data_IF_705055141722
#
_entry.id   IF_705055141722
#
_cell.length_a   1.000
_cell.length_b   1.000
_cell.length_c   1.000
_cell.angle_alpha   90.00
_cell.angle_beta   90.00
_cell.angle_gamma   90.00
#
_symmetry.space_group_name_H-M   'P 1'
#
loop_
_entity.id
_entity.type
_entity.pdbx_description
1 polymer ?
#
# COMPACT_ATOMS: atom_id res chain seq x y z
N UNK A 1 44.28 13.85 53.91
CA UNK A 1 45.66 12.85 54.27
C UNK A 1 45.41 11.65 53.64
N UNK A 2 46.92 11.46 52.70
CA UNK A 2 47.74 10.58 52.69
C UNK A 2 47.20 9.64 51.09
N UNK A 3 47.26 10.05 50.16
CA UNK A 3 48.84 9.45 49.45
C UNK A 3 48.47 8.11 48.74
N UNK A 4 48.79 8.42 47.68
CA UNK A 4 49.68 7.34 46.81
C UNK A 4 49.99 6.33 46.88
N UNK A 5 50.75 5.84 45.56
CA UNK A 5 50.95 4.49 44.92
C UNK A 5 50.82 3.81 43.35
N UNK A 6 51.80 4.70 42.56
CA UNK A 6 51.84 4.45 41.33
C UNK A 6 53.00 2.98 41.28
N UNK A 7 53.20 2.49 40.34
CA UNK A 7 54.24 1.79 39.55
C UNK A 7 54.01 1.35 38.67
N UNK A 8 54.89 2.05 37.48
CA UNK A 8 55.12 1.18 36.49
C UNK A 8 56.36 -0.20 36.23
N UNK A 9 56.08 -0.99 35.07
CA UNK A 9 57.76 -1.42 34.59
C UNK A 9 56.74 -2.49 33.36
N UNK A 10 56.97 -2.22 32.30
CA UNK A 10 58.07 -2.20 30.98
C UNK A 10 58.92 -3.68 31.33
N UNK A 11 58.76 -3.94 29.44
CA UNK A 11 59.48 -4.61 28.70
C UNK A 11 60.81 -6.13 29.53
N UNK A 12 60.54 -6.69 27.99
CA UNK A 12 61.31 -7.52 27.92
C UNK A 12 61.16 -8.65 26.58
N UNK A 13 62.28 -8.33 26.09
CA UNK A 13 61.48 -9.40 24.60
C UNK A 13 62.74 -10.82 24.13
N UNK A 14 62.04 -11.51 23.56
CA UNK A 14 62.90 -12.51 23.05
C UNK A 14 63.17 -13.96 22.95
N UNK A 15 62.64 -14.56 21.87
CA UNK A 15 63.32 -15.26 20.93
C UNK A 15 62.98 -16.76 20.85
N UNK A 16 62.07 -17.53 19.80
CA UNK A 16 62.39 -18.56 18.81
C UNK A 16 62.54 -20.07 19.77
N UNK A 17 61.79 -20.70 18.88
CA UNK A 17 61.66 -21.61 18.18
C UNK A 17 60.68 -22.63 17.93
N UNK A 18 59.91 -22.13 16.43
CA UNK A 18 59.91 -23.79 15.82
C UNK A 18 58.90 -25.01 16.22
N UNK A 19 57.71 -25.68 15.83
CA UNK A 19 57.68 -26.21 15.07
C UNK A 19 55.78 -26.94 14.64
N UNK A 20 55.41 -27.26 13.09
CA UNK A 20 54.80 -27.65 12.46
C UNK A 20 53.36 -28.49 13.59
N UNK A 21 52.17 -28.27 13.03
CA UNK A 21 50.88 -28.65 13.00
C UNK A 21 49.75 -28.06 11.94
N UNK A 22 49.96 -28.58 10.87
CA UNK A 22 48.48 -28.28 10.40
C UNK A 22 47.51 -29.08 10.95
N UNK A 23 45.85 -28.25 11.13
CA UNK A 23 44.93 -28.78 10.33
C UNK A 23 44.05 -27.97 9.62
N UNK A 24 43.72 -27.86 8.93
CA UNK A 24 42.78 -26.92 8.19
C UNK A 24 41.17 -27.18 8.54
N UNK A 25 40.29 -25.99 9.04
CA UNK A 25 39.08 -26.14 9.11
C UNK A 25 39.26 -24.43 8.65
N UNK A 26 38.87 -24.52 7.28
CA UNK A 26 37.81 -23.92 6.02
C UNK A 26 36.40 -23.76 7.05
N UNK A 27 36.38 -22.65 7.52
CA UNK A 27 34.93 -21.87 7.75
C UNK A 27 34.73 -21.09 6.68
N UNK A 28 33.88 -21.28 5.89
CA UNK A 28 33.40 -20.16 4.93
C UNK A 28 32.57 -19.58 5.88
N UNK A 29 32.93 -18.16 6.37
CA UNK A 29 31.79 -17.24 6.43
C UNK A 29 31.72 -16.59 5.21
N UNK A 30 30.71 -16.87 4.24
CA UNK A 30 30.27 -15.66 3.81
C UNK A 30 29.89 -14.69 4.30
N UNK A 31 30.35 -13.50 4.44
CA UNK A 31 30.15 -12.70 4.99
C UNK A 31 29.27 -11.60 4.24
N UNK A 32 28.37 -11.32 4.52
CA UNK A 32 27.40 -10.27 4.19
C UNK A 32 27.91 -9.45 4.58
N UNK A 33 28.70 -8.51 3.43
CA UNK A 33 29.46 -7.12 3.49
C UNK A 33 29.15 -6.42 1.95
N UNK A 34 27.35 -6.76 1.97
CA UNK A 34 26.98 -5.86 0.44
C UNK A 34 25.90 -4.89 0.73
N UNK A 35 25.66 -4.76 1.95
CA UNK A 35 24.52 -3.66 2.38
C UNK A 35 24.83 -1.98 2.79
N UNK A 36 25.87 -1.63 2.51
CA UNK A 36 26.28 -0.20 3.21
C UNK A 36 26.04 0.95 2.05
N UNK A 37 26.14 0.57 0.69
CA UNK A 37 26.09 1.50 -0.24
C UNK A 37 24.58 1.80 -1.06
N UNK A 38 23.28 1.12 -0.69
CA UNK A 38 22.27 0.82 -1.52
C UNK A 38 21.53 2.07 -0.67
N UNK A 39 21.01 2.85 -1.62
CA UNK A 39 19.65 3.86 -1.16
C UNK A 39 18.10 4.12 -2.26
N UNK A 40 17.73 4.11 -1.55
CA UNK A 40 16.48 4.33 -1.83
C UNK A 40 15.07 4.99 -1.36
N UNK A 41 14.58 6.07 -2.54
CA UNK A 41 13.57 7.27 -1.69
C UNK A 41 12.43 7.63 -2.58
N UNK A 42 11.21 7.95 -2.37
CA UNK A 42 9.74 8.32 -2.98
C UNK A 42 9.50 9.25 -3.10
N UNK A 43 9.01 9.67 -4.14
CA UNK A 43 8.22 10.87 -4.46
C UNK A 43 6.86 10.29 -4.37
N UNK A 44 5.83 11.00 -3.04
CA UNK A 44 4.51 11.19 -2.95
C UNK A 44 4.05 11.85 -4.32
N UNK A 45 2.44 10.78 -4.13
CA UNK A 45 1.27 12.42 -5.12
C UNK A 45 0.75 12.94 -3.81
N UNK A 46 -0.16 14.18 -3.97
CA UNK A 46 -0.54 15.09 -3.41
C UNK A 46 -1.35 14.19 -1.53
N UNK A 47 -1.51 12.98 -1.58
CA UNK A 47 -1.81 12.31 -0.33
C UNK A 47 -1.20 12.43 0.77
N UNK A 48 0.20 12.53 0.49
CA UNK A 48 1.61 12.68 1.48
C UNK A 48 1.49 11.25 2.24
N UNK A 49 2.48 11.25 3.31
CA UNK A 49 2.62 9.73 3.85
C UNK A 49 1.85 10.01 5.09
N UNK A 50 0.62 10.43 5.42
CA UNK A 50 -0.14 11.00 6.43
C UNK A 50 -1.28 10.24 5.72
N UNK A 51 -1.63 9.63 4.82
CA UNK A 51 -2.86 9.26 4.64
C UNK A 51 -3.24 8.14 4.65
N UNK A 52 -2.82 7.41 6.16
CA UNK A 52 -3.77 6.34 6.58
C UNK A 52 -4.15 5.30 5.42
N UNK A 53 -3.28 5.39 4.09
CA UNK A 53 -3.94 4.56 3.00
C UNK A 53 -2.29 3.93 1.98
N UNK A 54 -2.15 4.52 1.19
CA UNK A 54 -1.92 4.58 0.00
C UNK A 54 0.03 4.92 -0.04
N UNK A 55 -0.14 6.27 0.22
CA UNK A 55 1.29 6.75 0.64
C UNK A 55 1.83 6.54 1.57
N UNK A 56 1.16 6.31 3.01
CA UNK A 56 1.72 5.17 4.34
C UNK A 56 2.27 3.96 4.03
N UNK A 57 1.48 3.47 2.93
CA UNK A 57 2.01 1.68 2.94
C UNK A 57 3.24 1.80 2.28
N UNK A 58 3.87 2.83 0.96
CA UNK A 58 4.35 2.27 0.23
C UNK A 58 6.15 2.92 1.54
N UNK A 59 5.65 4.04 2.54
CA UNK A 59 6.85 4.73 3.18
C UNK A 59 6.79 3.88 4.51
N UNK A 60 5.95 3.18 4.71
CA UNK A 60 5.95 1.53 5.93
C UNK A 60 6.97 0.80 4.46
N UNK A 61 6.94 0.50 3.86
CA UNK A 61 7.64 -0.75 3.07
C UNK A 61 9.16 -0.34 2.95
N UNK A 62 9.43 1.07 2.75
CA UNK A 62 10.88 1.98 2.51
C UNK A 62 11.45 1.74 3.83
N UNK A 63 10.44 2.48 5.46
CA UNK A 63 11.36 2.39 6.39
C UNK A 63 11.20 0.58 6.88
N UNK A 64 10.39 -0.31 6.23
CA UNK A 64 10.76 -1.30 7.27
C UNK A 64 11.81 -2.25 6.28
N UNK A 65 12.17 -2.09 5.16
CA UNK A 65 13.88 -2.60 4.30
C UNK A 65 15.09 -1.39 4.69
N UNK A 66 14.82 0.23 5.24
CA UNK A 66 15.33 0.77 6.05
C UNK A 66 16.15 -0.09 7.25
N UNK A 67 15.20 -0.60 8.13
CA UNK A 67 15.39 -0.98 9.40
C UNK A 67 15.79 -2.59 9.31
N UNK A 68 15.83 -3.14 8.47
CA UNK A 68 16.41 -4.41 8.02
C UNK A 68 18.06 -4.12 8.08
N UNK A 69 18.72 -3.22 6.99
CA UNK A 69 19.97 -2.72 6.79
C UNK A 69 20.31 -2.17 7.38
N UNK A 70 19.70 -1.57 8.63
CA UNK A 70 20.14 -0.68 9.75
C UNK A 70 20.64 0.79 9.36
N UNK A 71 19.84 0.95 8.16
CA UNK A 71 19.64 2.50 7.75
C UNK A 71 18.22 3.47 8.81
N UNK A 72 18.88 4.89 8.42
CA UNK A 72 18.10 5.58 8.98
C UNK A 72 17.56 6.74 7.85
N UNK A 73 16.52 7.39 7.75
CA UNK A 73 15.63 8.24 7.30
C UNK A 73 17.05 9.64 7.06
N UNK A 74 16.89 9.90 5.59
CA UNK A 74 18.17 10.44 5.42
C UNK A 74 19.73 10.06 5.43
N UNK A 75 19.56 8.70 5.82
CA UNK A 75 20.99 7.94 5.48
C UNK A 75 20.50 6.90 5.06
N UNK A 76 20.39 6.76 3.77
CA UNK A 76 19.80 5.14 2.99
C UNK A 76 18.41 5.35 2.68
N UNK A 77 17.64 6.08 3.39
CA UNK A 77 16.62 6.28 2.94
C UNK A 77 15.58 7.34 2.89
N UNK A 78 14.69 8.00 1.97
CA UNK A 78 14.10 9.39 2.59
C UNK A 78 12.79 9.27 1.69
N UNK A 79 11.56 10.13 1.92
CA UNK A 79 10.94 10.71 0.74
C UNK A 79 10.91 12.27 0.24
N UNK A 80 9.73 12.79 -0.59
CA UNK A 80 9.82 14.14 -0.88
C UNK A 80 8.38 14.05 -1.01
N UNK A 81 7.57 14.77 -0.08
CA UNK A 81 6.13 14.85 -0.02
C UNK A 81 5.78 16.16 -1.24
N UNK A 82 4.71 15.53 -2.15
CA UNK A 82 3.98 16.53 -2.38
C UNK A 82 3.02 16.74 -2.20
N UNK A 83 2.66 19.07 -2.53
CA UNK A 83 1.38 18.86 -2.08
C UNK A 83 0.59 19.48 -3.43
N UNK A 84 1.13 19.92 -4.19
CA UNK A 84 0.34 19.74 -5.56
C UNK A 84 1.57 18.99 -6.72
N UNK A 85 0.51 18.92 -7.95
CA UNK A 85 1.47 18.08 -9.18
C UNK A 85 2.42 19.19 -9.81
N UNK A 86 2.23 20.36 -9.33
CA UNK A 86 3.89 21.11 -9.80
C UNK A 86 5.34 20.71 -8.58
N UNK A 87 4.79 19.93 -7.79
CA UNK A 87 5.91 19.89 -6.95
C UNK A 87 6.66 18.35 -7.20
N UNK A 88 5.99 17.99 -8.20
CA UNK A 88 6.67 16.19 -8.80
C UNK A 88 7.76 16.28 -9.47
N UNK A 89 8.09 17.32 -10.27
CA UNK A 89 9.29 17.66 -11.07
C UNK A 89 10.42 18.08 -10.04
N UNK A 90 10.53 19.44 -9.17
CA UNK A 90 11.24 19.51 -8.21
C UNK A 90 11.54 18.52 -7.54
N UNK A 91 10.54 18.00 -6.99
CA UNK A 91 11.15 16.61 -5.83
C UNK A 91 12.16 15.22 -6.41
N UNK A 92 10.99 15.13 -7.42
CA UNK A 92 12.14 13.88 -8.22
C UNK A 92 13.46 13.97 -8.37
N UNK A 93 13.59 15.76 -9.16
CA UNK A 93 14.92 16.20 -9.49
C UNK A 93 15.68 16.16 -8.28
N UNK A 94 15.36 16.99 -6.86
CA UNK A 94 15.94 16.38 -6.31
C UNK A 94 16.47 15.44 -5.10
N UNK A 95 15.66 14.48 -5.40
CA UNK A 95 16.42 12.67 -5.39
C UNK A 95 17.13 12.13 -6.19
N UNK A 96 17.09 12.60 -7.66
CA UNK A 96 17.92 12.36 -8.63
C UNK A 96 19.67 13.14 -7.87
N UNK A 97 19.73 14.24 -8.16
CA UNK A 97 20.45 14.92 -7.38
C UNK A 97 21.34 14.86 -5.70
N UNK A 98 20.43 13.87 -5.01
CA UNK A 98 20.90 13.65 -3.81
C UNK A 98 21.21 12.21 -3.67
N UNK A 99 21.10 12.19 -5.20
CA UNK A 99 22.04 10.50 -5.29
C UNK A 99 21.48 9.21 -5.09
N UNK A 100 19.84 8.82 -5.22
CA UNK A 100 19.58 7.96 -4.71
C UNK A 100 19.63 6.66 -5.93
N UNK A 101 20.16 5.70 -5.38
CA UNK A 101 20.28 4.61 -6.13
C UNK A 101 19.03 4.43 -7.06
N UNK A 102 17.64 4.20 -6.08
CA UNK A 102 16.49 4.00 -6.93
C UNK A 102 15.26 4.89 -5.86
N UNK A 103 14.63 5.48 -6.93
CA UNK A 103 13.51 6.34 -6.75
C UNK A 103 12.25 6.36 -7.26
N UNK A 104 11.34 5.80 -6.40
CA UNK A 104 9.68 5.87 -6.34
C UNK A 104 8.86 6.63 -7.16
N UNK A 105 7.91 6.95 -7.94
CA UNK A 105 6.89 7.72 -7.79
C UNK A 105 6.23 6.76 -7.51
N UNK A 106 5.34 7.51 -5.93
CA UNK A 106 3.86 6.88 -5.43
C UNK A 106 2.51 7.29 -6.47
N UNK A 107 2.24 6.37 -7.46
CA UNK A 107 0.83 6.64 -7.62
C UNK A 107 0.71 7.05 -8.96
N UNK A 108 0.09 7.09 -9.77
CA UNK A 108 -0.14 6.99 -11.34
C UNK A 108 -0.20 8.42 -12.23
N UNK A 109 -0.48 9.51 -10.95
CA UNK A 109 -0.44 10.87 -11.59
C UNK A 109 1.00 11.35 -11.85
N UNK A 110 2.03 10.81 -10.94
CA UNK A 110 3.25 10.75 -11.31
C UNK A 110 4.03 10.64 -12.50
N UNK A 111 3.37 9.81 -13.24
CA UNK A 111 3.52 9.39 -14.85
C UNK A 111 4.39 10.18 -15.70
N UNK A 112 3.51 11.20 -16.13
CA UNK A 112 4.27 12.00 -17.01
C UNK A 112 5.52 12.74 -16.80
N UNK A 113 5.69 12.92 -15.54
CA UNK A 113 6.82 14.02 -14.94
C UNK A 113 7.71 12.96 -14.45
N UNK A 114 7.57 11.81 -13.71
CA UNK A 114 8.47 10.75 -13.65
C UNK A 114 9.38 10.08 -15.40
N UNK A 115 8.39 9.75 -16.26
CA UNK A 115 8.87 9.47 -17.53
C UNK A 115 9.73 10.89 -18.27
N UNK A 116 9.59 12.01 -17.67
CA UNK A 116 10.46 13.23 -18.16
C UNK A 116 11.61 13.30 -17.81
N UNK A 117 11.56 12.85 -15.94
CA UNK A 117 12.76 12.88 -15.09
C UNK A 117 14.10 11.25 -15.64
N UNK A 118 13.23 10.20 -15.69
CA UNK A 118 13.69 8.80 -16.06
C UNK A 118 14.50 9.06 -17.86
N UNK A 119 14.08 9.66 -18.76
CA UNK A 119 14.57 10.11 -20.12
C UNK A 119 15.51 10.92 -19.47
N UNK A 120 15.61 11.85 -19.24
CA UNK A 120 16.83 12.65 -18.50
C UNK A 120 18.16 11.77 -17.82
N UNK A 121 17.84 11.53 -17.19
CA UNK A 121 18.54 10.58 -16.05
C UNK A 121 18.76 9.44 -16.52
N UNK A 122 18.91 8.91 -17.53
CA UNK A 122 19.60 7.67 -18.00
C UNK A 122 19.99 5.99 -17.26
N UNK A 123 20.90 7.20 -16.44
CA UNK A 123 21.55 6.07 -15.16
C UNK A 123 21.42 6.06 -13.88
N UNK A 124 19.84 6.45 -13.52
CA UNK A 124 19.38 6.48 -12.65
C UNK A 124 18.38 5.38 -12.90
N UNK A 125 17.57 4.67 -11.67
CA UNK A 125 16.52 4.23 -11.14
C UNK A 125 15.82 4.40 -11.02
N UNK A 126 14.51 4.34 -11.80
CA UNK A 126 13.21 4.60 -10.95
C UNK A 126 12.36 3.22 -10.94
N UNK A 127 11.19 3.75 -10.31
CA UNK A 127 10.20 2.53 -10.28
C UNK A 127 8.79 3.40 -10.25
N UNK A 128 7.61 3.44 -10.83
CA UNK A 128 6.44 3.81 -10.87
C UNK A 128 5.35 2.73 -10.18
N UNK A 129 4.65 3.11 -8.93
CA UNK A 129 3.64 2.56 -8.61
C UNK A 129 2.57 2.64 -9.38
N UNK A 130 1.21 2.12 -9.46
CA UNK A 130 -0.08 2.05 -10.02
C UNK A 130 -0.08 2.67 -11.47
N UNK A 131 1.00 2.71 -12.13
CA UNK A 131 0.88 2.96 -13.79
C UNK A 131 2.34 1.95 -14.43
N UNK A 132 2.46 2.40 -15.64
CA UNK A 132 2.85 1.71 -16.38
C UNK A 132 4.35 2.46 -17.26
N UNK A 133 5.29 2.66 -17.17
CA UNK A 133 6.13 3.56 -17.84
C UNK A 133 7.42 2.33 -18.36
N UNK A 134 7.49 2.54 -19.99
CA UNK A 134 8.58 1.63 -21.00
C UNK A 134 9.80 2.16 -21.12
N UNK A 135 10.53 2.27 -20.04
CA UNK A 135 11.86 2.91 -20.20
C UNK A 135 12.17 1.92 -19.38
N UNK A 136 13.67 1.72 -20.38
CA UNK A 136 14.58 1.01 -19.29
C UNK A 136 15.23 1.20 -18.15
N UNK A 137 14.86 2.21 -17.57
CA UNK A 137 15.52 2.37 -16.15
C UNK A 137 14.15 2.89 -15.08
N UNK A 138 13.37 2.28 -15.65
CA UNK A 138 11.54 2.42 -14.57
C UNK A 138 11.07 1.10 -14.46
N UNK A 139 11.00 0.28 -13.39
CA UNK A 139 10.27 -0.58 -12.78
C UNK A 139 8.76 -0.04 -13.00
N UNK A 140 7.77 -0.77 -13.73
CA UNK A 140 6.24 -1.03 -13.52
C UNK A 140 5.92 -1.23 -12.16
N UNK A 141 4.87 -1.15 -11.46
CA UNK A 141 4.17 -2.00 -10.18
C UNK A 141 2.80 -1.60 -10.54
N UNK A 142 2.12 -2.63 -10.63
CA UNK A 142 0.48 -2.37 -10.86
C UNK A 142 0.17 -3.56 -9.71
N UNK A 143 -0.91 -3.67 -9.49
CA UNK A 143 -1.72 -4.94 -8.80
C UNK A 143 -3.44 -5.04 -9.82
N UNK A 144 -4.15 -6.18 -8.91
CA UNK A 144 -4.82 -6.80 -9.22
C UNK A 144 -5.75 -6.43 -8.32
N UNK A 145 -6.28 -4.92 -8.22
CA UNK A 145 -7.36 -4.37 -7.12
C UNK A 145 -9.22 -4.73 -7.13
N UNK A 146 -9.40 -5.09 -8.46
CA UNK A 146 -10.63 -5.69 -9.20
C UNK A 146 -11.11 -6.76 -8.08
N UNK A 147 -9.70 -7.98 -7.81
CA UNK A 147 -9.73 -9.38 -7.07
C UNK A 147 -10.37 -8.56 -6.15
N UNK A 148 -9.50 -7.59 -5.28
CA UNK A 148 -9.36 -7.38 -3.44
C UNK A 148 -10.65 -6.58 -3.57
N UNK A 149 -11.39 -6.15 -4.24
CA UNK A 149 -12.17 -5.44 -4.58
C UNK A 149 -13.78 -5.92 -4.97
N UNK A 150 -13.76 -6.92 -5.13
CA UNK A 150 -14.74 -7.99 -5.68
C UNK A 150 -14.58 -8.50 -3.95
N UNK A 151 -14.04 -9.15 -3.56
CA UNK A 151 -14.13 -9.77 -2.72
C UNK A 151 -14.29 -9.12 -0.93
N UNK A 152 -14.05 -7.81 -0.82
CA UNK A 152 -14.91 -6.49 0.27
C UNK A 152 -16.39 -6.56 0.00
N UNK A 153 -16.73 -6.35 -1.55
CA UNK A 153 -18.22 -6.75 -2.27
C UNK A 153 -18.73 -7.87 -1.89
N UNK A 154 -18.23 -9.12 -1.85
CA UNK A 154 -18.82 -9.78 -1.12
C UNK A 154 -19.40 -9.68 0.05
N UNK A 155 -18.05 -9.33 1.07
CA UNK A 155 -18.17 -9.41 2.69
C UNK A 155 -19.63 -7.76 2.68
N UNK A 156 -19.51 -6.93 1.81
CA UNK A 156 -20.71 -5.69 2.15
C UNK A 156 -21.95 -7.01 1.86
N UNK A 157 -22.30 -7.17 1.03
CA UNK A 157 -23.61 -8.02 0.69
C UNK A 157 -24.12 -8.62 1.46
N UNK A 158 -22.91 -9.50 2.53
CA UNK A 158 -23.49 -9.98 3.49
C UNK A 158 -23.34 -9.32 4.58
N UNK A 159 -23.17 -8.20 4.29
CA UNK A 159 -23.08 -7.37 6.28
C UNK A 159 -24.54 -6.29 5.94
N UNK A 160 -24.60 -5.93 4.58
CA UNK A 160 -25.58 -5.09 4.70
C UNK A 160 -27.12 -4.89 4.91
N UNK A 161 -27.65 -4.33 5.88
CA UNK A 161 -29.09 -4.19 5.94
C UNK A 161 -30.09 -3.61 5.62
N UNK A 162 -29.52 -2.50 4.76
CA UNK A 162 -30.47 -1.68 4.02
C UNK A 162 -30.82 -1.99 2.54
N UNK A 163 -29.72 -3.03 2.34
CA UNK A 163 -29.25 -3.27 0.53
C UNK A 163 -29.12 -1.91 -0.25
N UNK A 164 -28.36 -1.22 0.53
CA UNK A 164 -28.15 -0.07 -0.20
C UNK A 164 -26.35 0.21 0.24
N UNK A 165 -25.45 -0.12 -0.21
CA UNK A 165 -23.78 -0.08 -0.25
C UNK A 165 -23.49 1.29 -1.29
N UNK A 166 -22.39 2.08 -1.01
CA UNK A 166 -21.64 2.82 -1.39
C UNK A 166 -20.17 2.83 -1.83
N UNK A 167 -20.12 3.23 -2.82
CA UNK A 167 -18.33 3.31 -3.56
C UNK A 167 -18.41 4.91 -3.20
N UNK A 168 -16.99 5.38 -2.94
CA UNK A 168 -16.59 6.63 -2.77
C UNK A 168 -14.88 6.71 -3.71
N UNK A 169 -14.89 7.34 -4.84
CA UNK A 169 -13.42 6.96 -5.65
C UNK A 169 -12.66 8.19 -5.32
N UNK A 170 -11.72 8.40 -5.46
CA UNK A 170 -10.84 9.11 -5.38
C UNK A 170 -10.87 10.18 -6.57
N UNK A 171 -10.34 9.81 -7.56
CA UNK A 171 -10.12 10.51 -8.92
C UNK A 171 -10.53 9.36 -9.96
N UNK A 172 -11.53 10.25 -10.79
CA UNK A 172 -12.14 8.71 -11.89
C UNK A 172 -11.10 8.99 -12.96
N UNK A 173 -10.34 7.26 -12.61
CA UNK A 173 -9.36 6.68 -13.68
C UNK A 173 -9.59 5.60 -14.04
N UNK A 174 -8.88 4.71 -14.95
CA UNK A 174 -8.98 3.35 -15.39
C UNK A 174 -8.23 2.62 -13.80
N UNK A 175 -7.34 2.85 -12.98
CA UNK A 175 -6.83 2.59 -11.96
C UNK A 175 -8.14 2.59 -11.43
N UNK A 176 -9.05 3.84 -10.95
CA UNK A 176 -9.73 3.77 -9.76
C UNK A 176 -11.33 2.57 -10.08
N UNK A 177 -10.97 2.85 -11.42
CA UNK A 177 -12.24 1.91 -12.22
C UNK A 177 -12.04 0.80 -12.10
N UNK A 178 -11.28 -0.23 -11.56
CA UNK A 178 -10.78 -1.67 -11.16
C UNK A 178 -11.81 -1.77 -9.74
N UNK A 179 -11.22 -0.85 -9.13
CA UNK A 179 -11.96 -0.76 -7.68
C UNK A 179 -13.53 -0.96 -7.36
N UNK A 180 -14.04 0.33 -8.26
CA UNK A 180 -15.85 0.49 -8.62
C UNK A 180 -16.29 -1.10 -9.51
N UNK A 181 -15.14 -1.43 -10.43
CA UNK A 181 -15.56 -2.49 -10.68
C UNK A 181 -15.93 -3.69 -10.21
N UNK A 182 -14.40 -4.13 -9.70
CA UNK A 182 -14.79 -5.03 -9.08
C UNK A 182 -15.84 -5.23 -7.55
N UNK A 183 -15.68 -4.23 -6.75
CA UNK A 183 -16.93 -3.93 -5.86
C UNK A 183 -18.01 -3.83 -6.16
N UNK A 184 -18.92 -3.62 -7.28
CA UNK A 184 -19.83 -3.40 -8.10
C UNK A 184 -19.81 -5.29 -8.13
N UNK A 185 -19.15 -5.78 -8.87
CA UNK A 185 -19.71 -7.23 -9.48
C UNK A 185 -19.39 -7.95 -8.34
N UNK A 186 -18.53 -7.76 -7.35
CA UNK A 186 -18.36 -8.45 -5.78
C UNK A 186 -19.99 -8.48 -5.48
N UNK A 187 -20.58 -7.17 -5.04
CA UNK A 187 -21.87 -6.95 -4.20
C UNK A 187 -23.19 -7.47 -5.32
N UNK A 188 -22.93 -7.67 -6.39
CA UNK A 188 -23.93 -8.36 -7.31
C UNK A 188 -23.79 -9.35 -7.86
N UNK A 189 -23.02 -10.25 -7.01
CA UNK A 189 -22.58 -11.91 -7.44
C UNK A 189 -23.49 -12.62 -5.82
N UNK A 190 -23.63 -11.63 -4.85
CA UNK A 190 -24.37 -12.04 -3.51
C UNK A 190 -25.50 -11.88 -3.99
N UNK A 191 -25.77 -10.81 -4.46
CA UNK A 191 -27.38 -10.09 -4.16
C UNK A 191 -27.54 -8.98 -5.70
N UNK A 192 -27.69 -9.56 -6.51
CA UNK A 192 -28.09 -8.68 -7.51
C UNK A 192 -29.09 -7.40 -7.21
N UNK A 193 -30.01 -7.79 -6.22
CA UNK A 193 -30.92 -6.65 -5.76
C UNK A 193 -30.14 -5.30 -4.98
N UNK A 194 -29.15 -5.69 -4.37
CA UNK A 194 -28.46 -4.50 -3.66
C UNK A 194 -28.15 -3.46 -4.75
N UNK A 195 -28.93 -2.36 -4.00
CA UNK A 195 -28.41 -0.66 -4.56
C UNK A 195 -26.44 -0.60 -4.25
N UNK A 196 -26.10 -0.14 -5.35
CA UNK A 196 -24.76 0.19 -5.14
C UNK A 196 -24.42 1.93 -6.32
N UNK A 197 -24.28 2.41 -4.86
CA UNK A 197 -24.17 4.51 -5.56
C UNK A 197 -22.92 4.85 -5.32
N UNK A 198 -22.70 5.25 -6.68
CA UNK A 198 -20.66 5.42 -6.55
C UNK A 198 -20.98 7.25 -6.97
N UNK A 199 -19.68 7.51 -6.08
CA UNK A 199 -19.73 8.71 -6.31
C UNK A 199 -17.79 9.23 -6.31
N UNK A 200 -17.22 10.08 -6.94
CA UNK A 200 -16.06 10.37 -7.26
C UNK A 200 -15.53 11.95 -6.42
N UNK A 201 -14.60 12.04 -5.62
CA UNK A 201 -14.29 13.03 -5.03
C UNK A 201 -13.36 14.19 -5.62
N UNK A 202 -12.59 13.66 -7.06
CA UNK A 202 -11.81 14.34 -7.95
C UNK A 202 -10.80 14.86 -7.18
N UNK A 203 -10.59 13.82 -6.14
CA UNK A 203 -9.03 14.27 -5.24
C UNK A 203 -8.79 12.48 -3.91
N UNK A 204 -7.24 12.69 -4.25
CA UNK A 204 -7.01 11.79 -3.13
C UNK A 204 -6.77 12.72 -1.81
N UNK A 205 -6.84 13.81 -1.42
CA UNK A 205 -6.41 14.24 -0.33
C UNK A 205 -7.73 15.44 0.05
N UNK A 206 -8.84 15.05 -0.06
CA UNK A 206 -9.57 16.46 0.22
C UNK A 206 -10.78 15.60 1.33
N UNK A 207 -10.10 15.55 2.82
CA UNK A 207 -11.16 14.54 3.54
C UNK A 207 -12.48 15.50 3.26
N UNK A 208 -12.50 16.90 4.06
CA UNK A 208 -13.70 17.69 3.74
C UNK A 208 -14.67 17.37 2.97
N UNK A 209 -14.25 16.63 1.29
CA UNK A 209 -15.21 16.63 0.14
C UNK A 209 -15.69 15.32 0.30
N UNK A 210 -14.74 14.07 1.34
CA UNK A 210 -15.23 13.14 1.43
C UNK A 210 -15.91 12.83 3.04
N UNK A 211 -15.95 13.62 3.67
CA UNK A 211 -16.61 13.56 4.50
C UNK A 211 -18.53 14.14 3.93
N UNK A 212 -18.27 15.47 3.21
CA UNK A 212 -19.88 15.70 2.48
C UNK A 212 -20.78 14.30 1.49
N UNK A 213 -19.33 13.55 0.75
CA UNK A 213 -20.23 12.41 0.22
C UNK A 213 -20.77 11.35 0.96
N UNK A 214 -19.84 11.07 2.19
CA UNK A 214 -20.40 9.97 3.07
C UNK A 214 -21.29 10.47 4.19
N UNK A 215 -21.50 11.50 4.36
CA UNK A 215 -23.05 12.56 4.70
C UNK A 215 -24.10 12.59 3.82
N UNK A 216 -24.41 12.37 2.88
CA UNK A 216 -25.03 12.18 1.89
C UNK A 216 -25.89 10.70 1.55
N UNK A 217 -24.77 10.20 1.54
CA UNK A 217 -24.56 8.53 1.25
C UNK A 217 -25.47 8.12 2.55
N UNK A 218 -25.02 8.06 4.15
CA UNK A 218 -25.59 7.55 5.09
C UNK A 218 -26.87 8.36 5.00
N UNK A 219 -27.11 9.86 5.16
CA UNK A 219 -28.49 10.17 4.79
C UNK A 219 -29.44 9.42 3.82
N UNK A 220 -29.25 8.73 2.57
CA UNK A 220 -30.24 8.30 1.92
C UNK A 220 -30.29 6.84 1.89
N UNK A 221 -29.69 6.47 3.42
CA UNK A 221 -30.26 5.29 3.57
C UNK A 221 -29.36 3.92 3.33
N UNK A 222 -27.94 4.23 2.69
CA UNK A 222 -26.72 3.54 2.41
C UNK A 222 -25.65 2.87 4.15
N UNK A 223 -25.76 1.84 3.86
CA UNK A 223 -25.00 1.38 5.74
C UNK A 223 -23.57 0.94 5.96
N UNK A 224 -23.08 0.72 4.51
CA UNK A 224 -21.55 0.53 3.93
C UNK A 224 -21.24 1.07 3.12
N UNK A 225 -19.95 2.10 3.37
CA UNK A 225 -19.26 2.91 2.38
C UNK A 225 -18.18 2.26 2.01
N UNK A 226 -17.44 1.44 1.19
CA UNK A 226 -16.25 1.33 0.51
C UNK A 226 -15.35 2.59 -0.20
N UNK A 227 -14.28 3.01 0.40
CA UNK A 227 -13.47 4.18 -0.15
C UNK A 227 -12.04 3.58 -1.17
N UNK A 228 -12.02 4.21 -2.32
CA UNK A 228 -10.63 4.19 -2.59
C UNK A 228 -10.53 5.20 -3.08
N UNK A 229 -9.96 6.29 -1.98
CA UNK A 229 -10.06 7.95 -2.20
C UNK A 229 -8.47 8.47 -1.33
N UNK A 230 -7.70 7.52 -0.82
CA UNK A 230 -6.63 7.86 -0.48
C UNK A 230 -6.86 8.88 1.13
N UNK A 231 -6.28 9.82 1.32
CA UNK A 231 -6.43 10.65 3.01
C UNK A 231 -7.96 11.33 2.75
N UNK A 232 -8.75 11.22 1.19
CA UNK A 232 -9.30 11.58 1.13
C UNK A 232 -11.15 10.93 1.97
N UNK A 233 -10.21 9.75 2.53
CA UNK A 233 -11.18 8.65 2.60
C UNK A 233 -11.28 8.17 4.48
N UNK A 234 -10.07 9.34 4.53
CA UNK A 234 -10.67 9.98 6.51
C UNK A 234 -11.66 10.78 6.45
N UNK A 235 -12.42 11.11 5.63
CA UNK A 235 -13.39 12.37 5.92
C UNK A 235 -14.77 11.16 5.82
N UNK A 236 -14.37 10.02 5.19
CA UNK A 236 -15.67 9.25 5.16
C UNK A 236 -15.88 8.40 6.75
N UNK A 237 -14.30 8.23 6.93
CA UNK A 237 -14.22 7.54 8.68
C UNK A 237 -14.17 8.41 9.48
N UNK A 238 -14.52 9.89 9.40
CA UNK A 238 -14.75 10.81 10.34
C UNK A 238 -16.59 11.22 9.97
N UNK A 239 -16.83 11.10 8.95
CA UNK A 239 -18.51 10.98 9.10
C UNK A 239 -19.25 10.29 9.99
N UNK A 240 -18.46 8.59 9.41
CA UNK A 240 -19.35 7.56 10.19
C UNK A 240 -18.98 7.73 11.74
N UNK A 241 -17.80 7.88 12.07
CA UNK A 241 -17.64 8.50 13.70
C UNK A 241 -18.45 9.35 14.37
N UNK A 242 -19.02 10.71 13.59
CA UNK A 242 -19.80 11.84 14.05
C UNK A 242 -20.94 11.13 13.96
N UNK A 243 -21.34 10.76 13.19
CA UNK A 243 -22.75 10.05 13.36
C UNK A 243 -22.88 9.18 14.10
N UNK A 244 -21.43 7.64 14.30
CA UNK A 244 -22.09 6.69 15.76
C UNK A 244 -21.76 7.36 17.08
N UNK A 245 -21.04 8.41 17.16
CA UNK A 245 -21.42 9.38 18.41
C UNK A 245 -22.54 10.18 18.55
N UNK A 246 -23.03 10.49 17.84
CA UNK A 246 -24.54 10.97 17.78
C UNK A 246 -25.66 9.74 18.26
N UNK A 247 -26.16 8.36 17.99
CA UNK A 247 -26.78 7.65 17.54
C UNK A 247 -26.01 6.30 17.39
N UNK A 248 -25.39 6.03 18.78
CA UNK A 248 -24.87 4.62 19.03
C UNK A 248 -25.32 3.42 18.96
N UNK A 249 -26.93 3.13 18.04
CA UNK A 249 -27.39 2.07 17.94
C UNK A 249 -27.78 1.96 16.66
N UNK A 250 -27.05 3.07 15.68
CA UNK A 250 -27.09 3.05 14.02
C UNK A 250 -25.93 2.18 13.83
N UNK A 251 -26.27 1.18 13.18
CA UNK A 251 -25.93 0.33 12.09
C UNK A 251 -25.13 0.66 10.52
N UNK A 252 -23.74 1.15 10.69
CA UNK A 252 -23.33 1.83 9.59
C UNK A 252 -21.54 1.18 9.29
N UNK A 253 -20.71 1.31 8.57
CA UNK A 253 -19.77 0.58 8.34
C UNK A 253 -18.94 2.10 7.27
N UNK A 254 -17.97 0.78 7.44
CA UNK A 254 -16.68 1.67 6.15
C UNK A 254 -16.19 0.61 5.72
N UNK A 255 -15.68 0.27 4.82
CA UNK A 255 -14.74 -0.51 4.08
C UNK A 255 -13.29 0.64 3.88
N UNK A 256 -12.02 0.17 4.32
CA UNK A 256 -11.30 0.68 3.95
C UNK A 256 -10.12 0.12 2.70
N UNK A 257 -9.37 0.81 2.39
CA UNK A 257 -8.38 0.42 1.37
C UNK A 257 -6.79 1.05 1.86
N UNK A 258 -5.53 -0.26 0.55
CA UNK A 258 -4.61 -0.59 0.89
C UNK A 258 -3.71 -0.83 2.16
N UNK A 259 -4.22 0.02 2.88
CA UNK A 259 -3.76 -0.47 4.20
C UNK A 259 -5.28 -1.37 5.45
N UNK A 260 -4.69 -1.73 6.40
CA UNK A 260 -5.65 -2.55 7.25
C UNK A 260 -5.98 -1.17 8.49
N UNK A 261 -7.06 -0.12 7.97
CA UNK A 261 -7.42 0.75 8.49
C UNK A 261 -8.52 0.78 9.65
N UNK A 262 -8.51 -0.51 10.34
CA UNK A 262 -8.90 -0.84 11.59
C UNK A 262 -8.76 0.35 12.52
N UNK A 263 -7.76 0.86 12.95
CA UNK A 263 -7.95 1.69 13.50
C UNK A 263 -8.56 3.16 13.66
N UNK A 264 -8.80 3.11 12.19
CA UNK A 264 -9.20 4.51 11.89
C UNK A 264 -11.06 4.28 11.96
N UNK A 265 -11.48 3.60 12.07
CA UNK A 265 -12.80 3.68 12.52
C UNK A 265 -13.20 3.91 13.74
N UNK A 266 -11.98 3.33 15.15
CA UNK A 266 -12.16 3.71 16.21
C UNK A 266 -12.77 4.75 17.06
N UNK A 267 -13.76 4.50 17.95
CA UNK A 267 -14.22 5.65 18.31
C UNK A 267 -14.86 4.55 19.82
N UNK A 268 -14.50 5.57 21.15
CA UNK A 268 -14.94 5.01 22.27
C UNK A 268 -14.79 3.30 21.75
N UNK A 269 -16.23 2.84 22.87
CA UNK A 269 -16.07 1.37 22.42
C UNK A 269 -16.44 0.90 21.62
N UNK A 270 -16.24 1.54 20.36
CA UNK A 270 -17.29 1.25 19.05
C UNK A 270 -16.19 1.00 17.78
N UNK A 271 -16.18 0.65 17.00
CA UNK A 271 -15.50 0.82 15.95
C UNK A 271 -16.23 0.45 14.60
N UNK A 272 -16.06 1.16 13.45
CA UNK A 272 -16.76 1.47 12.30
C UNK A 272 -16.14 0.94 11.09
N UNK A 273 -15.27 0.81 11.54
CA UNK A 273 -14.28 -0.22 10.06
C UNK A 273 -15.28 -1.52 10.52
N UNK A 274 -15.59 -2.07 9.14
CA UNK A 274 -16.04 -3.46 8.62
C UNK A 274 -14.98 -4.36 8.42
N UNK A 275 -14.17 -3.61 7.66
CA UNK A 275 -12.99 -4.56 6.68
C UNK A 275 -12.12 -3.60 6.05
N UNK A 276 -10.96 -3.81 5.56
CA UNK A 276 -10.04 -3.64 4.13
C UNK A 276 -9.86 -3.99 3.34
N UNK A 277 -10.25 -3.68 2.06
CA UNK A 277 -9.32 -3.92 0.69
C UNK A 277 -7.60 -3.88 1.11
N UNK A 278 -7.30 -4.66 1.53
CA UNK A 278 -5.40 -4.39 1.92
C UNK A 278 -4.63 -4.83 0.53
N UNK A 279 -4.08 -3.77 0.17
CA UNK A 279 -3.08 -3.64 -1.16
C UNK A 279 -1.72 -3.56 -0.32
N UNK A 280 -0.69 -4.45 -0.87
CA UNK A 280 0.29 -4.40 0.03
C UNK A 280 1.94 -3.79 -0.74
N UNK A 281 1.35 -2.24 -0.88
CA UNK A 281 2.03 -1.46 -1.63
C UNK A 281 3.73 -1.84 -1.03
N UNK A 282 3.33 -1.87 1.03
CA UNK A 282 4.55 -1.98 1.75
C UNK A 282 5.76 -3.07 1.02
N UNK A 283 4.91 -4.41 0.60
CA UNK A 283 5.72 -5.35 0.53
C UNK A 283 6.25 -5.73 -0.97
N UNK A 284 5.38 -4.46 -2.16
CA UNK A 284 5.87 -4.46 -3.38
C UNK A 284 6.98 -3.70 -3.60
N UNK A 285 6.82 -2.61 -2.71
CA UNK A 285 8.57 -1.41 -2.58
C UNK A 285 9.59 -2.15 -1.99
N UNK A 286 9.00 -3.14 -1.06
CA UNK A 286 10.69 -3.49 -0.50
C UNK A 286 10.94 -4.17 -1.22
N UNK A 287 10.32 -5.28 -2.03
CA UNK A 287 10.47 -6.46 -2.57
C UNK A 287 11.74 -5.89 -4.10
N UNK A 288 10.81 -4.74 -4.61
CA UNK A 288 11.84 -4.04 -5.75
C UNK A 288 13.29 -3.47 -5.07
N UNK A 289 13.32 -3.33 -4.01
CA UNK A 289 14.37 -2.46 -3.30
C UNK A 289 15.51 -3.66 -3.26
N UNK A 290 14.87 -4.98 -2.50
CA UNK A 290 16.02 -6.04 -2.41
C UNK A 290 16.15 -6.62 -3.94
N UNK A 291 15.90 -6.10 -4.70
CA UNK A 291 16.03 -7.11 -6.16
C UNK A 291 17.02 -6.01 -6.21
N UNK A 292 16.79 -4.84 -6.18
CA UNK A 292 17.45 -3.99 -7.09
C UNK A 292 19.00 -3.77 -6.55
N UNK A 293 18.92 -3.67 -5.52
CA UNK A 293 20.26 -4.43 -4.67
C UNK A 293 21.07 -5.46 -4.86
N UNK A 294 20.51 -6.35 -5.87
CA UNK A 294 20.97 -7.67 -6.31
C UNK A 294 21.36 -7.48 -7.62
N UNK A 295 21.30 -5.80 -8.08
CA UNK A 295 21.47 -5.58 -9.49
C UNK A 295 20.09 -6.20 -10.37
N UNK A 296 18.81 -6.41 -9.64
CA UNK A 296 17.99 -6.79 -10.37
C UNK A 296 16.55 -5.58 -10.55
N UNK A 297 16.90 -4.88 -11.99
CA UNK A 297 16.01 -3.05 -11.69
C UNK A 297 14.91 -3.15 -12.30
N UNK A 298 14.89 -4.42 -12.72
CA UNK A 298 13.45 -4.73 -13.72
C UNK A 298 12.66 -3.41 -14.54
N UNK A 299 14.09 -2.58 -15.36
CA UNK A 299 13.46 -1.41 -16.09
C UNK A 299 13.04 -1.78 -16.89
N UNK A 300 11.67 -1.20 -17.52
CA UNK A 300 11.27 -1.38 -18.58
C UNK A 300 9.80 -2.76 -18.42
N UNK A 301 10.13 -3.52 -17.36
CA UNK A 301 9.32 -4.76 -17.28
C UNK A 301 8.32 -4.30 -16.33
N UNK A 302 7.06 -4.98 -16.02
CA UNK A 302 5.88 -4.69 -15.27
C UNK A 302 5.60 -5.91 -14.67
N UNK A 303 5.74 -5.57 -13.27
CA UNK A 303 5.29 -6.29 -12.14
C UNK A 303 3.72 -5.87 -11.43
N UNK A 304 3.26 -7.09 -11.93
CA UNK A 304 1.81 -7.18 -11.60
C UNK A 304 1.47 -8.11 -10.69
N UNK A 305 0.62 -7.14 -9.17
CA UNK A 305 0.49 -8.03 -7.95
C UNK A 305 -1.02 -8.65 -7.82
N UNK A 306 -1.24 -9.50 -7.19
CA UNK A 306 -2.49 -9.84 -6.94
C UNK A 306 -2.84 -10.67 -5.60
N UNK A 307 -4.05 -11.90 -5.87
CA UNK A 307 -4.24 -12.18 -4.33
C UNK A 307 -3.40 -13.64 -4.93
N UNK A 308 -2.90 -14.04 -5.94
CA UNK A 308 -1.82 -15.07 -6.04
C UNK A 308 -0.54 -14.90 -5.16
N UNK A 309 0.05 -13.84 -5.78
CA UNK A 309 1.00 -13.33 -4.40
C UNK A 309 1.11 -12.67 -3.06
N UNK A 310 -0.39 -12.89 -2.60
CA UNK A 310 -1.07 -12.23 -1.22
C UNK A 310 -0.71 -11.10 -1.20
N UNK A 311 -0.33 -10.02 -2.45
CA UNK A 311 -0.48 -8.39 -2.41
C UNK A 311 -1.84 -7.74 -2.41
N UNK A 312 -2.92 -8.47 -2.48
CA UNK A 312 -4.34 -8.37 -2.23
C UNK A 312 -4.78 -8.84 -1.48
N UNK A 313 -5.46 -8.64 -0.59
CA UNK A 313 -6.44 -9.16 0.81
C UNK A 313 -7.65 -8.42 1.11
N UNK A 314 -8.41 -9.00 2.14
CA UNK A 314 -8.95 -8.88 2.99
C UNK A 314 -9.10 -8.95 4.34
N UNK A 315 -9.23 -7.63 4.88
CA UNK A 315 -8.53 -7.23 6.66
C UNK A 315 -9.57 -8.29 7.23
N UNK A 316 -9.55 -9.13 8.42
CA UNK A 316 -10.25 -10.11 9.14
C UNK A 316 -10.02 -9.08 10.52
N UNK A 317 -9.52 -8.05 10.53
CA UNK A 317 -9.24 -7.32 12.33
C UNK A 317 -10.44 -7.08 13.43
N UNK A 318 -11.41 -6.85 12.45
CA UNK A 318 -12.49 -6.59 12.81
C UNK A 318 -13.46 -7.66 13.26
N UNK A 319 -12.78 -8.46 14.18
CA UNK A 319 -13.66 -10.14 14.55
C UNK A 319 -14.87 -9.97 14.75
N UNK A 320 -15.60 -8.51 15.61
CA UNK A 320 -16.70 -7.82 15.48
C UNK A 320 -17.95 -8.39 14.33
N UNK A 321 -17.33 -7.32 13.57
CA UNK A 321 -18.21 -7.23 12.46
C UNK A 321 -17.82 -8.47 11.42
N UNK A 322 -16.56 -9.05 10.72
CA UNK A 322 -16.26 -9.73 10.20
C UNK A 322 -16.59 -11.09 10.50
N UNK A 323 -17.76 -11.66 10.72
CA UNK A 323 -18.25 -12.81 11.23
C UNK A 323 -17.83 -14.13 10.30
N UNK A 324 -17.88 -15.05 11.07
CA UNK A 324 -17.45 -16.44 10.28
C UNK A 324 -17.92 -17.28 9.40
N UNK A 325 -19.25 -16.73 9.06
CA UNK A 325 -19.99 -16.69 7.68
C UNK A 325 -19.13 -15.97 6.52
N UNK A 326 -19.27 -14.50 7.03
CA UNK A 326 -18.81 -13.55 6.40
C UNK A 326 -17.21 -13.84 5.27
N UNK A 327 -16.39 -14.61 6.46
CA UNK A 327 -14.89 -14.91 5.73
C UNK A 327 -14.86 -16.14 5.38
N UNK A 328 -16.16 -16.90 5.76
CA UNK A 328 -16.39 -18.09 4.57
C UNK A 328 -16.55 -17.92 3.13
N UNK A 329 -17.59 -16.97 2.91
CA UNK A 329 -17.84 -16.82 1.80
C UNK A 329 -17.19 -15.70 1.58
N UNK A 330 -16.16 -14.99 1.78
CA UNK A 330 -15.04 -14.12 1.10
C UNK A 330 -13.90 -15.43 0.79
N UNK A 331 -13.68 -16.54 1.46
CA UNK A 331 -12.99 -17.08 0.79
C UNK A 331 -13.28 -18.41 0.32
N UNK A 332 -14.67 -18.70 0.02
CA UNK A 332 -15.10 -19.44 -1.19
C UNK A 332 -14.85 -18.54 -2.65
N UNK A 333 -15.11 -17.50 -2.24
CA UNK A 333 -15.16 -16.50 -3.54
C UNK A 333 -13.53 -16.31 -3.79
N UNK A 334 -12.64 -15.93 -3.42
CA UNK A 334 -11.00 -15.93 -3.10
C UNK A 334 -10.82 -17.12 -3.99
N UNK A 335 -11.23 -18.47 -3.65
CA UNK A 335 -10.99 -19.99 -4.06
C UNK A 335 -11.41 -20.03 -5.52
N UNK A 336 -12.57 -19.41 -6.20
CA UNK A 336 -13.11 -18.95 -7.48
C UNK A 336 -12.58 -18.41 -8.35
N UNK A 337 -12.31 -17.48 -7.73
CA UNK A 337 -11.14 -16.32 -8.85
C UNK A 337 -9.80 -17.38 -8.64
N UNK A 338 -8.96 -17.99 -7.78
CA UNK A 338 -8.06 -18.33 -8.18
C UNK A 338 -7.56 -19.86 -8.51
N UNK A 339 -9.33 -20.19 -9.13
CA UNK A 339 -8.89 -21.55 -9.88
C UNK A 339 -9.71 -21.09 -11.38
N UNK A 340 -10.01 -19.65 -11.84
CA UNK A 340 -10.57 -19.26 -12.51
C UNK A 340 -11.80 -19.14 -13.42
N UNK A 341 -12.79 -19.71 -12.08
CA UNK A 341 -13.75 -20.03 -12.05
C UNK A 341 -14.45 -18.19 -12.28
N UNK A 342 -14.54 -17.13 -11.85
CA UNK A 342 -14.98 -15.96 -11.80
C UNK A 342 -13.17 -15.09 -12.87
N UNK A 343 -13.80 -14.39 -13.71
CA UNK A 343 -13.27 -13.13 -14.43
C UNK A 343 -13.59 -12.10 -13.51
N UNK A 344 -12.75 -11.49 -12.58
CA UNK A 344 -13.67 -10.15 -12.00
C UNK A 344 -13.27 -8.84 -13.01
N UNK A 345 -14.61 -8.42 -13.47
CA UNK A 345 -14.48 -7.89 -14.23
C UNK A 345 -13.53 -5.87 -14.06
N UNK A 346 -12.44 -5.42 -14.72
CA UNK A 346 -11.47 -4.38 -14.25
C UNK A 346 -12.02 -3.14 -15.08
N UNK A 347 -12.92 -3.20 -15.86
CA UNK A 347 -13.96 -1.76 -16.46
C UNK A 347 -15.43 -1.70 -16.43
N UNK A 348 -15.75 -1.03 -16.26
CA UNK A 348 -17.85 -0.36 -16.44
C UNK A 348 -17.99 -1.45 -17.56
N UNK A 349 -17.63 -1.36 -18.37
CA UNK A 349 -17.72 -1.94 -19.73
C UNK A 349 -17.83 -3.26 -19.39
N UNK A 350 -16.99 -4.06 -18.74
CA UNK A 350 -16.66 -5.58 -18.13
C UNK A 350 -17.92 -5.81 -17.38
N UNK A 351 -18.27 -4.91 -16.03
CA UNK A 351 -18.64 -4.65 -15.32
C UNK A 351 -20.54 -4.63 -15.82
N UNK A 352 -20.94 -4.39 -16.39
CA UNK A 352 -22.47 -4.61 -17.05
C UNK A 352 -22.43 -5.90 -17.70
N UNK A 353 -21.70 -5.63 -18.28
CA UNK A 353 -21.82 -7.30 -19.37
C UNK A 353 -21.38 -8.32 -17.97
N UNK A 354 -20.89 -8.11 -16.95
CA UNK A 354 -20.63 -9.36 -15.97
C UNK A 354 -22.03 -9.28 -14.97
N UNK A 355 -22.89 -8.20 -14.86
CA UNK A 355 -23.93 -8.12 -14.08
C UNK A 355 -25.39 -8.55 -15.09
N UNK A 356 -24.87 -8.13 -16.14
CA UNK A 356 -26.13 -8.58 -17.05
C UNK A 356 -26.40 -10.37 -17.31
N UNK A 357 -25.29 -11.20 -16.93
CA UNK A 357 -25.27 -12.47 -17.48
C UNK A 357 -25.20 -13.49 -15.76
N UNK A 358 -25.53 -12.39 -14.59
CA UNK A 358 -25.87 -13.38 -13.80
C UNK A 358 -27.44 -13.59 -13.20
#
# INVERSE_FOLDING_TARGET
>A
MLTIGFVLAACGSSDKDKDNGKDNASGDKEGTEESADFSAAMVTDIGGVDDKSFNQSAWEGLQNWGAEHGLSRGNGFDYAQSNDKADYIPNLTRLVRDDYNLIFGIGFELKEDLTKIAEQYKDTHFAIVDDVIELPNVASITFKEHQGSFLVGVAAAKKTKTNKVGFVGGIDSPLINKFESGFIAGVKSVNPDIDVKVEYAESFGDAAKGKIIASNMYSSGIDIIYHASGGTGNGVFNEAKDIKKSDPDRELWVIGVDRDQHDEGKIGDHNVTFTSMVKRVDVAVEDVINQAMKGEHHGGELLEYGIEEDAISVATTNEEAMTDDIIEAVNEWKEKILNGDVDVPKTREETKAYVEGL
#
